data_IF_960310518250
#
_entry.id   IF_960310518250
#
_cell.length_a   1.000
_cell.length_b   1.000
_cell.length_c   1.000
_cell.angle_alpha   90.00
_cell.angle_beta   90.00
_cell.angle_gamma   90.00
#
_symmetry.space_group_name_H-M   'P 1'
#
loop_
_entity.id
_entity.type
_entity.pdbx_description
1 polymer ?
#
# COMPACT_ATOMS: atom_id res chain seq x y z
N UNK A 1 -4.16 -23.36 1.37
CA UNK A 1 -5.97 -22.34 0.56
C UNK A 1 -5.24 -21.76 -0.93
N UNK A 2 -5.44 -21.98 -2.08
CA UNK A 2 -5.15 -20.84 -3.07
C UNK A 2 -6.03 -19.59 -3.52
N UNK A 3 -5.35 -18.80 -3.38
CA UNK A 3 -5.73 -17.51 -3.70
C UNK A 3 -6.26 -17.35 -5.28
N UNK A 4 -7.16 -16.89 -5.94
CA UNK A 4 -7.33 -16.68 -7.07
C UNK A 4 -7.10 -14.98 -7.01
N UNK A 5 -6.48 -15.01 -7.96
CA UNK A 5 -6.18 -13.07 -8.51
C UNK A 5 -6.63 -12.72 -9.74
N UNK A 6 -7.63 -11.56 -10.08
CA UNK A 6 -8.06 -11.54 -11.18
C UNK A 6 -7.50 -9.77 -11.35
N UNK A 7 -6.51 -9.96 -12.27
CA UNK A 7 -5.68 -8.93 -12.40
C UNK A 7 -6.22 -7.87 -13.78
N UNK A 8 -6.36 -6.70 -13.57
CA UNK A 8 -7.27 -5.56 -14.53
C UNK A 8 -6.71 -6.12 -15.62
N UNK A 9 -7.44 -5.95 -16.89
CA UNK A 9 -7.52 -5.89 -17.93
C UNK A 9 -6.88 -7.28 -18.78
N UNK A 10 -6.72 -8.39 -17.74
CA UNK A 10 -6.55 -9.63 -18.20
C UNK A 10 -7.67 -10.83 -18.00
N UNK A 11 -8.10 -11.61 -18.92
CA UNK A 11 -9.08 -11.91 -18.92
C UNK A 11 -9.42 -13.59 -18.10
N UNK A 12 -7.66 -13.97 -17.45
CA UNK A 12 -7.51 -15.48 -16.96
C UNK A 12 -6.73 -14.99 -15.78
N UNK A 13 -8.04 -15.43 -14.81
CA UNK A 13 -7.50 -15.38 -13.09
C UNK A 13 -6.42 -16.04 -13.34
N UNK A 14 -5.62 -15.83 -12.13
CA UNK A 14 -4.03 -16.54 -11.64
C UNK A 14 -4.58 -17.25 -9.93
N UNK A 15 -4.13 -18.43 -10.08
CA UNK A 15 -3.67 -18.91 -8.93
C UNK A 15 -2.79 -19.06 -8.35
N UNK A 16 -2.42 -18.46 -6.68
CA UNK A 16 -1.28 -18.61 -6.34
C UNK A 16 -1.51 -18.67 -4.76
N UNK A 17 -0.53 -19.77 -3.92
CA UNK A 17 -0.30 -19.96 -2.81
C UNK A 17 -0.21 -18.50 -1.90
N UNK A 18 0.95 -17.74 -2.12
CA UNK A 18 1.13 -16.56 -1.40
C UNK A 18 0.56 -15.75 -1.14
N UNK A 19 0.06 -15.65 0.39
CA UNK A 19 -1.37 -14.48 0.44
C UNK A 19 -0.43 -13.09 0.84
N UNK A 20 1.19 -13.09 0.59
CA UNK A 20 1.04 -11.28 0.46
C UNK A 20 1.20 -11.18 -1.25
N UNK A 21 1.12 -11.62 -1.79
CA UNK A 21 0.81 -11.14 -3.17
C UNK A 21 -0.93 -10.94 -2.91
N UNK A 22 -2.11 -11.85 -2.94
CA UNK A 22 -3.58 -11.53 -2.03
C UNK A 22 -3.68 -10.45 -1.24
N UNK A 23 -3.24 -10.20 -0.55
CA UNK A 23 -3.62 -9.31 0.62
C UNK A 23 -2.83 -7.59 -0.19
N UNK A 24 -1.86 -7.78 -0.88
CA UNK A 24 -1.33 -6.62 -1.73
C UNK A 24 -2.59 -6.15 -2.87
N UNK A 25 -2.60 -7.01 -3.74
CA UNK A 25 -3.80 -7.22 -4.69
C UNK A 25 -5.31 -6.56 -4.41
N UNK A 26 -5.50 -7.28 -3.04
CA UNK A 26 -6.68 -7.08 -2.74
C UNK A 26 -6.42 -5.20 -2.14
N UNK A 27 -5.67 -5.06 -1.51
CA UNK A 27 -5.55 -3.29 -1.00
C UNK A 27 -5.01 -2.70 -2.03
N UNK A 28 -5.18 -3.14 -3.11
CA UNK A 28 -5.20 -2.31 -4.59
C UNK A 28 -6.31 -2.63 -5.45
N UNK A 29 -7.46 -2.97 -4.75
CA UNK A 29 -8.91 -3.16 -5.30
C UNK A 29 -9.30 -4.19 -6.51
N UNK A 30 -7.94 -4.98 -6.45
CA UNK A 30 -7.79 -6.17 -7.49
C UNK A 30 -9.45 -7.25 -7.15
N UNK A 31 -9.71 -7.86 -7.84
CA UNK A 31 -10.81 -8.69 -7.27
C UNK A 31 -10.14 -9.90 -7.34
N UNK A 32 -10.28 -10.50 -5.97
CA UNK A 32 -9.45 -11.48 -5.35
C UNK A 32 -10.47 -12.51 -4.53
N UNK A 33 -10.15 -13.88 -4.90
CA UNK A 33 -10.83 -14.87 -4.20
C UNK A 33 -10.17 -15.24 -3.44
N UNK A 34 -10.46 -16.22 -2.25
CA UNK A 34 -10.25 -17.47 -1.17
C UNK A 34 -10.88 -18.89 -1.74
N UNK A 35 -10.26 -19.54 -1.89
CA UNK A 35 -11.15 -20.74 -1.85
C UNK A 35 -10.56 -22.05 -1.74
N UNK A 36 -11.29 -22.64 -0.94
CA UNK A 36 -10.91 -24.10 -0.65
C UNK A 36 -9.96 -25.08 -1.56
N UNK A 37 -8.85 -26.05 -1.51
CA UNK A 37 -8.19 -26.61 -2.48
C UNK A 37 -8.56 -27.57 -3.36
N UNK A 38 -10.54 -28.23 -2.34
CA UNK A 38 -11.16 -28.78 -3.14
C UNK A 38 -12.10 -28.76 -3.94
N UNK A 39 -12.06 -26.88 -4.04
CA UNK A 39 -12.71 -26.40 -5.05
C UNK A 39 -12.65 -26.75 -6.67
N UNK A 40 -14.16 -27.02 -7.37
CA UNK A 40 -13.68 -27.69 -8.22
C UNK A 40 -13.56 -26.26 -9.66
N UNK A 41 -13.31 -24.94 -9.79
CA UNK A 41 -12.88 -24.02 -10.19
C UNK A 41 -11.45 -24.22 -9.87
N UNK A 42 -10.78 -24.38 -8.88
CA UNK A 42 -9.27 -24.39 -8.01
C UNK A 42 -8.59 -25.69 -8.91
N UNK A 43 -9.24 -26.73 -9.08
CA UNK A 43 -8.74 -27.89 -9.91
C UNK A 43 -9.10 -27.85 -11.50
N UNK A 44 -9.83 -27.13 -11.90
CA UNK A 44 -9.90 -27.13 -13.13
C UNK A 44 -9.02 -26.28 -14.03
N UNK A 45 -8.66 -25.44 -12.98
CA UNK A 45 -7.40 -24.10 -13.38
C UNK A 45 -6.34 -24.60 -13.05
N UNK A 46 -6.21 -25.17 -12.29
CA UNK A 46 -4.74 -25.69 -12.55
C UNK A 46 -4.88 -26.99 -13.39
N UNK A 47 -5.55 -28.01 -13.32
CA UNK A 47 -5.57 -28.68 -14.71
C UNK A 47 -5.20 -28.08 -15.89
N UNK A 48 -5.84 -27.33 -16.46
CA UNK A 48 -5.86 -26.36 -17.35
C UNK A 48 -4.42 -25.72 -17.80
N UNK A 49 -3.96 -24.89 -16.66
CA UNK A 49 -2.31 -24.81 -16.45
C UNK A 49 -1.11 -25.79 -16.88
N UNK A 50 -1.04 -27.08 -16.39
CA UNK A 50 -1.00 -28.18 -16.19
C UNK A 50 -0.61 -28.73 -17.56
N UNK A 51 -2.03 -28.89 -18.40
CA UNK A 51 -2.05 -29.20 -19.84
C UNK A 51 -1.40 -28.59 -20.98
N UNK A 52 -1.51 -26.89 -20.64
CA UNK A 52 -0.61 -25.88 -21.50
C UNK A 52 0.62 -25.89 -20.91
N UNK A 53 1.52 -26.92 -19.94
CA UNK A 53 3.05 -26.27 -19.32
C UNK A 53 3.48 -24.97 -19.52
N UNK A 54 2.27 -24.21 -18.50
CA UNK A 54 2.42 -22.90 -18.73
C UNK A 54 2.67 -22.58 -17.09
N UNK A 55 2.17 -23.08 -16.76
CA UNK A 55 2.35 -22.84 -14.94
C UNK A 55 3.41 -22.37 -14.45
N UNK A 56 4.70 -22.55 -14.67
CA UNK A 56 5.84 -21.61 -14.33
C UNK A 56 5.35 -20.13 -14.52
N UNK A 57 5.40 -20.00 -16.07
CA UNK A 57 5.42 -19.00 -17.00
C UNK A 57 4.62 -17.84 -16.46
N UNK A 58 3.22 -18.27 -15.80
CA UNK A 58 2.00 -17.94 -15.23
C UNK A 58 2.55 -17.25 -13.81
N UNK A 59 3.13 -18.26 -12.97
CA UNK A 59 3.63 -17.69 -12.12
C UNK A 59 4.40 -17.03 -12.23
N UNK A 60 5.58 -16.68 -12.53
CA UNK A 60 6.09 -15.33 -13.31
C UNK A 60 6.00 -13.89 -13.39
N UNK A 61 4.26 -14.43 -14.14
CA UNK A 61 4.00 -13.36 -15.30
C UNK A 61 3.12 -12.51 -13.53
N UNK A 62 2.24 -13.67 -12.83
CA UNK A 62 1.53 -12.70 -11.33
C UNK A 62 2.68 -12.07 -10.46
N UNK A 63 4.35 -12.41 -10.87
CA UNK A 63 4.74 -11.86 -9.30
C UNK A 63 5.10 -10.43 -10.45
N UNK A 64 5.06 -10.22 -11.78
CA UNK A 64 5.80 -9.19 -12.78
C UNK A 64 4.91 -8.32 -11.81
N UNK A 65 3.12 -8.41 -12.58
CA UNK A 65 2.25 -7.80 -11.93
C UNK A 65 2.42 -7.18 -10.66
N UNK A 66 2.54 -8.25 -9.64
CA UNK A 66 2.52 -7.68 -8.26
C UNK A 66 3.71 -6.68 -7.72
N UNK A 67 5.00 -6.79 -8.27
CA UNK A 67 6.16 -6.24 -8.61
C UNK A 67 5.95 -5.03 -9.13
N UNK A 68 5.17 -4.77 -10.19
CA UNK A 68 5.16 -3.57 -10.84
C UNK A 68 3.57 -2.42 -10.21
N UNK A 69 3.21 -3.40 -9.19
CA UNK A 69 2.01 -2.77 -8.55
C UNK A 69 2.91 -2.50 -7.02
N UNK A 70 3.79 -3.07 -6.85
CA UNK A 70 4.44 -2.96 -5.80
C UNK A 70 5.12 -1.30 -5.91
N UNK A 71 6.27 -1.07 -7.06
CA UNK A 71 6.85 0.21 -7.34
C UNK A 71 5.65 0.70 -7.65
N UNK A 72 4.75 0.91 -8.19
CA UNK A 72 3.92 2.02 -8.10
C UNK A 72 3.19 2.85 -6.91
N UNK A 73 3.31 1.78 -5.94
CA UNK A 73 2.82 2.57 -4.38
C UNK A 73 3.61 3.26 -3.61
N UNK A 74 4.82 2.39 -3.92
CA UNK A 74 6.10 2.65 -3.40
C UNK A 74 6.43 4.18 -4.11
N UNK A 75 6.28 4.63 -5.23
CA UNK A 75 6.41 5.63 -6.01
C UNK A 75 5.08 6.93 -5.56
N UNK A 76 4.71 6.28 -5.31
CA UNK A 76 3.34 7.28 -4.53
C UNK A 76 3.28 7.99 -3.54
N UNK A 77 3.86 6.97 -2.63
CA UNK A 77 4.58 7.66 -0.98
C UNK A 77 5.91 8.09 -1.29
N UNK A 78 6.84 8.39 -1.59
CA UNK A 78 7.79 9.30 -2.60
C UNK A 78 6.96 10.56 -2.50
N UNK A 79 6.08 9.99 -3.60
CA UNK A 79 5.48 11.61 -4.12
C UNK A 79 4.59 12.45 -2.87
N UNK A 80 3.58 11.48 -2.30
CA UNK A 80 3.09 12.37 -1.11
C UNK A 80 4.07 13.19 -0.10
N UNK A 81 4.91 12.08 0.03
CA UNK A 81 6.42 12.68 0.79
C UNK A 81 6.52 14.04 0.60
N UNK A 82 7.00 14.20 -0.60
CA UNK A 82 8.02 15.61 -1.23
C UNK A 82 6.62 16.01 -0.95
N UNK A 83 5.24 16.09 -1.58
CA UNK A 83 4.16 17.13 -1.22
C UNK A 83 3.93 17.83 -0.51
N UNK A 84 3.71 17.08 0.88
CA UNK A 84 3.88 16.92 2.12
C UNK A 84 4.71 18.17 2.52
N UNK A 85 6.36 18.03 2.07
CA UNK A 85 7.22 18.86 2.97
C UNK A 85 7.30 20.17 1.85
N UNK A 86 6.28 20.27 0.78
CA UNK A 86 5.86 21.62 0.08
C UNK A 86 4.84 22.74 1.19
N UNK A 87 4.28 21.79 1.34
CA UNK A 87 2.90 22.51 1.99
C UNK A 87 3.31 23.31 3.55
N UNK A 88 4.44 22.84 3.72
CA UNK A 88 4.68 23.57 5.18
C UNK A 88 5.26 25.24 5.27
N UNK A 89 5.87 25.57 3.91
CA UNK A 89 6.69 26.53 4.01
C UNK A 89 5.55 27.98 3.95
N UNK A 90 4.71 27.98 3.74
CA UNK A 90 3.43 29.15 3.52
C UNK A 90 1.97 29.61 4.21
N UNK A 91 2.24 28.98 5.86
CA UNK A 91 1.13 29.56 6.43
C UNK A 91 1.74 30.65 7.43
N UNK A 92 2.40 31.77 6.39
CA UNK A 92 2.03 33.23 7.04
C UNK A 92 0.71 33.59 7.84
N UNK A 93 1.16 33.88 9.75
CA UNK A 93 -0.09 34.11 9.79
C UNK A 93 -0.66 35.59 9.61
N UNK A 94 -1.70 35.96 8.83
CA UNK A 94 -2.51 36.82 8.61
C UNK A 94 -3.07 37.55 9.82
N UNK A 95 -1.93 38.53 10.34
CA UNK A 95 -2.02 39.46 11.30
C UNK A 95 -2.92 40.44 10.95
N UNK A 96 -4.60 40.06 10.87
CA UNK A 96 -5.19 41.51 9.98
C UNK A 96 -6.52 41.31 11.70
N UNK A 97 -6.49 42.94 12.31
CA UNK A 97 -7.39 43.29 13.58
C UNK A 97 -8.88 43.34 12.78
N UNK A 98 -9.73 42.73 13.91
CA UNK A 98 -11.12 42.36 13.56
C UNK A 98 -12.26 42.28 14.55
N UNK A 99 -11.78 42.69 15.79
CA UNK A 99 -13.00 42.85 16.93
C UNK A 99 -14.13 41.93 17.74
N UNK A 100 -13.68 40.94 18.50
CA UNK A 100 -13.84 40.28 19.46
C UNK A 100 -15.66 40.25 19.52
N UNK A 101 -16.50 39.32 19.58
CA UNK A 101 -17.43 38.81 20.29
C UNK A 101 -17.43 37.58 21.06
N UNK A 102 -17.04 37.10 22.73
CA UNK A 102 -17.24 36.49 23.15
C UNK A 102 -17.20 34.98 23.47
N UNK A 103 -16.30 34.38 24.37
CA UNK A 103 -16.16 33.00 24.28
C UNK A 103 -16.95 31.87 24.66
N UNK A 104 -16.76 30.74 23.94
CA UNK A 104 -17.02 29.70 25.26
C UNK A 104 -16.19 28.33 24.89
N UNK A 105 -15.34 27.19 26.00
CA UNK A 105 -14.87 26.47 25.59
C UNK A 105 -13.72 25.60 24.99
N UNK A 106 -12.56 26.23 25.34
CA UNK A 106 -11.60 25.35 25.74
C UNK A 106 -10.90 24.23 25.41
N UNK A 107 -9.73 24.58 24.52
CA UNK A 107 -8.63 23.57 24.42
C UNK A 107 -8.50 22.57 23.72
N UNK A 108 -7.19 22.89 22.02
CA UNK A 108 -6.89 21.40 21.43
C UNK A 108 -5.81 21.06 21.99
N UNK A 109 -6.17 19.99 22.11
CA UNK A 109 -4.73 19.02 23.04
C UNK A 109 -4.35 18.45 21.60
N UNK A 110 -3.21 19.12 21.00
CA UNK A 110 -2.00 18.38 20.23
C UNK A 110 -1.17 17.54 21.24
N UNK A 111 -1.18 16.34 20.57
CA UNK A 111 -0.59 15.35 20.73
C UNK A 111 0.94 15.30 20.27
N UNK A 112 1.74 16.21 20.64
CA UNK A 112 3.06 16.12 20.22
C UNK A 112 4.00 15.34 21.09
N UNK A 113 4.11 14.17 20.89
CA UNK A 113 5.56 13.54 20.91
C UNK A 113 6.60 13.91 20.29
N UNK A 114 7.47 15.01 20.73
CA UNK A 114 8.80 15.18 20.40
C UNK A 114 9.39 14.92 21.69
N UNK A 115 10.26 13.68 22.03
CA UNK A 115 11.75 13.97 22.66
C UNK A 115 12.44 12.67 22.34
N UNK A 116 13.46 13.07 21.80
CA UNK A 116 15.25 12.52 21.96
C UNK A 116 15.85 12.68 21.41
N UNK A 117 16.36 14.06 21.29
CA UNK A 117 17.64 14.82 20.77
C UNK A 117 18.18 15.07 22.01
N UNK A 118 19.64 15.26 22.35
CA UNK A 118 20.86 15.05 21.54
C UNK A 118 21.98 14.63 23.37
N UNK A 119 23.35 14.04 22.77
CA UNK A 119 24.46 15.04 23.10
C UNK A 119 25.16 14.01 22.65
N UNK A 120 26.32 14.51 21.65
CA UNK A 120 27.68 14.68 20.87
C UNK A 120 28.93 14.69 22.06
N UNK A 121 30.04 14.04 21.95
CA UNK A 121 31.28 14.79 22.40
C UNK A 121 32.39 13.71 21.85
N UNK A 122 33.00 14.11 21.02
CA UNK A 122 34.26 13.49 20.60
C UNK A 122 35.53 13.02 21.53
N UNK A 123 36.21 12.38 20.55
CA UNK A 123 37.77 12.59 20.75
C UNK A 123 38.42 11.19 21.23
N UNK A 124 39.75 10.30 20.29
CA UNK A 124 40.60 10.00 20.52
C UNK A 124 41.29 9.95 21.79
N UNK A 125 41.64 8.36 22.01
CA UNK A 125 43.22 8.02 21.81
C UNK A 125 44.01 7.16 21.28
#
# INVERSE_FOLDING_TARGET
MPYIINVPEIPRVYVTNNPAIYMDCLAWGWRCESRPFSDSFCKAAREREESRYEADKRAQQLERYWLDGVARRENAKKSMFIANLGITKSLKPFQGFGKHTRHDSVVSVAVVELDSDVEDVELSE
#
